data_IF_517688274431
#
_entry.id   IF_517688274431
#
_cell.length_a   1.000
_cell.length_b   1.000
_cell.length_c   1.000
_cell.angle_alpha   90.00
_cell.angle_beta   90.00
_cell.angle_gamma   90.00
#
_symmetry.space_group_name_H-M   'P 1'
#
loop_
_entity.id
_entity.type
_entity.pdbx_description
1 polymer ?
#
# COMPACT_ATOMS: atom_id res chain seq x y z
N UNK A 1 37.78 25.80 -12.29
CA UNK A 1 36.55 25.11 -12.77
C UNK A 1 35.70 26.10 -13.66
N UNK A 2 36.04 26.05 -14.74
CA UNK A 2 35.20 26.99 -15.93
C UNK A 2 33.60 27.41 -15.31
N UNK A 3 33.23 28.31 -14.82
CA UNK A 3 32.06 28.76 -14.41
C UNK A 3 31.49 29.04 -15.49
N UNK A 4 30.14 27.75 -15.45
CA UNK A 4 29.64 27.12 -16.74
C UNK A 4 28.34 28.11 -16.45
N UNK A 5 28.15 29.40 -17.08
CA UNK A 5 26.74 30.19 -16.78
C UNK A 5 25.86 29.28 -17.24
N UNK A 6 24.63 30.46 -16.44
CA UNK A 6 23.13 29.43 -17.06
C UNK A 6 22.34 29.27 -18.42
N UNK A 7 23.03 30.26 -18.94
CA UNK A 7 22.02 30.44 -20.64
C UNK A 7 23.29 29.14 -21.19
N UNK A 8 24.37 28.93 -21.03
CA UNK A 8 25.54 27.63 -21.32
C UNK A 8 24.83 26.36 -20.94
N UNK A 9 24.39 26.44 -19.70
CA UNK A 9 23.76 25.38 -19.09
C UNK A 9 22.21 25.24 -20.29
N UNK A 10 21.64 25.71 -20.40
CA UNK A 10 20.34 26.01 -20.37
C UNK A 10 20.28 25.24 -22.49
N UNK A 11 21.85 25.94 -23.22
CA UNK A 11 22.10 25.41 -24.24
C UNK A 11 22.26 23.71 -24.44
N UNK A 12 23.18 23.84 -23.63
CA UNK A 12 23.82 22.10 -23.42
C UNK A 12 22.68 20.99 -23.08
N UNK A 13 21.82 21.19 -21.92
CA UNK A 13 20.67 20.39 -21.82
C UNK A 13 19.57 20.23 -22.95
N UNK A 14 19.18 21.36 -23.86
CA UNK A 14 18.46 21.28 -24.76
C UNK A 14 19.20 20.65 -25.95
N UNK A 15 20.77 20.28 -26.03
CA UNK A 15 20.92 19.07 -26.65
C UNK A 15 20.68 17.91 -26.36
N UNK A 16 20.13 17.32 -25.41
CA UNK A 16 20.04 16.04 -24.99
C UNK A 16 20.04 15.12 -25.77
N UNK A 17 19.00 15.38 -27.30
CA UNK A 17 19.08 14.17 -27.90
C UNK A 17 20.13 14.26 -29.02
N UNK A 18 20.66 15.00 -29.02
CA UNK A 18 22.05 15.07 -30.09
C UNK A 18 23.49 15.19 -29.75
N UNK A 19 23.74 15.31 -28.28
CA UNK A 19 25.05 15.10 -27.88
C UNK A 19 25.01 14.44 -26.41
N UNK A 20 24.58 13.41 -26.38
CA UNK A 20 24.43 12.88 -25.37
C UNK A 20 26.08 12.87 -24.34
N UNK A 21 26.92 12.75 -24.47
CA UNK A 21 28.09 12.67 -23.87
C UNK A 21 28.80 14.00 -23.32
N UNK A 22 28.43 15.07 -24.09
CA UNK A 22 28.35 16.58 -23.45
C UNK A 22 27.71 16.76 -22.19
N UNK A 23 26.50 16.24 -22.28
CA UNK A 23 25.18 16.59 -21.91
C UNK A 23 25.70 15.66 -19.98
N UNK A 24 26.14 14.59 -19.98
CA UNK A 24 26.76 13.90 -19.38
C UNK A 24 28.02 14.32 -18.31
N UNK A 25 28.84 14.95 -19.11
CA UNK A 25 30.03 15.43 -18.57
C UNK A 25 29.64 16.37 -17.90
N UNK A 26 28.83 17.72 -18.28
CA UNK A 26 28.32 18.69 -17.57
C UNK A 26 27.29 18.14 -16.51
N UNK A 27 26.54 17.20 -16.37
CA UNK A 27 25.77 16.66 -15.17
C UNK A 27 26.51 16.38 -14.07
N UNK A 28 28.07 15.65 -14.45
CA UNK A 28 28.77 15.09 -13.39
C UNK A 28 29.90 16.32 -13.05
N UNK A 29 30.29 17.29 -13.71
CA UNK A 29 30.57 18.92 -13.16
C UNK A 29 29.75 19.34 -12.40
N UNK A 30 28.57 19.85 -12.42
CA UNK A 30 27.38 20.06 -11.53
C UNK A 30 27.84 19.01 -9.78
N UNK A 31 28.29 18.27 -9.98
CA UNK A 31 27.84 17.29 -8.37
C UNK A 31 29.39 18.47 -7.71
N UNK A 32 30.13 19.20 -8.31
CA UNK A 32 31.02 19.96 -7.84
C UNK A 32 30.96 21.69 -7.74
N UNK A 33 29.99 22.14 -7.89
CA UNK A 33 29.47 23.57 -8.34
C UNK A 33 29.62 24.01 -6.70
N UNK A 34 30.01 25.58 -7.07
CA UNK A 34 29.75 26.48 -6.31
C UNK A 34 28.29 26.34 -5.51
N UNK A 35 28.73 26.52 -4.06
CA UNK A 35 27.32 26.95 -3.23
C UNK A 35 25.90 27.79 -4.10
N UNK A 36 26.76 29.13 -4.35
CA UNK A 36 26.36 30.22 -4.75
C UNK A 36 25.41 29.94 -6.18
N UNK A 37 25.83 29.18 -6.84
CA UNK A 37 24.85 29.02 -8.41
C UNK A 37 24.22 27.47 -8.06
N UNK A 38 23.61 26.37 -6.99
CA UNK A 38 23.29 25.35 -7.27
C UNK A 38 22.03 25.76 -7.29
N UNK A 39 21.24 27.00 -6.81
CA UNK A 39 19.44 26.92 -7.22
C UNK A 39 19.38 27.44 -8.23
N UNK A 40 20.58 27.92 -9.08
CA UNK A 40 20.42 28.42 -10.89
C UNK A 40 20.52 27.19 -11.70
N UNK A 41 21.55 26.25 -11.49
CA UNK A 41 21.66 25.05 -11.93
C UNK A 41 20.65 24.22 -11.83
N UNK A 42 20.16 24.07 -10.67
CA UNK A 42 18.91 22.94 -9.97
C UNK A 42 17.71 23.08 -10.99
N UNK A 43 17.32 24.62 -11.19
CA UNK A 43 16.11 25.12 -11.89
C UNK A 43 16.33 25.20 -13.05
N UNK A 44 17.12 25.14 -13.74
CA UNK A 44 17.74 25.01 -15.50
C UNK A 44 17.94 23.12 -15.22
N UNK A 45 18.14 22.20 -14.76
CA UNK A 45 17.84 20.90 -15.14
C UNK A 45 16.36 20.86 -14.46
N UNK A 46 16.00 20.87 -13.43
CA UNK A 46 14.40 20.74 -13.50
C UNK A 46 13.84 21.18 -14.69
N UNK A 47 13.86 22.06 -15.08
CA UNK A 47 13.03 23.07 -16.03
C UNK A 47 12.90 22.09 -17.78
N UNK A 48 14.21 21.65 -17.85
CA UNK A 48 14.31 20.51 -19.23
C UNK A 48 14.10 19.30 -19.08
N UNK A 49 14.34 19.03 -18.07
CA UNK A 49 14.66 17.43 -17.71
C UNK A 49 13.44 16.85 -17.22
N UNK A 50 12.72 17.73 -16.26
CA UNK A 50 11.26 17.53 -15.88
C UNK A 50 10.55 16.51 -16.31
N UNK A 51 10.38 17.31 -17.24
CA UNK A 51 9.18 16.95 -18.30
C UNK A 51 9.61 16.06 -19.46
N UNK A 52 10.85 15.46 -19.78
CA UNK A 52 11.46 14.34 -20.84
C UNK A 52 11.20 13.43 -19.74
N UNK A 53 11.85 13.45 -18.76
CA UNK A 53 11.43 12.38 -17.40
C UNK A 53 10.00 11.67 -17.86
N UNK A 54 9.66 12.80 -17.26
CA UNK A 54 7.86 12.40 -17.33
C UNK A 54 7.48 11.50 -18.60
N UNK A 55 8.01 12.27 -19.89
CA UNK A 55 7.29 12.06 -21.11
C UNK A 55 7.89 10.73 -21.37
N UNK A 56 8.81 10.01 -20.84
CA UNK A 56 10.05 8.88 -20.98
C UNK A 56 10.67 9.03 -22.06
N UNK A 57 11.18 10.33 -22.74
CA UNK A 57 11.65 10.74 -23.97
C UNK A 57 13.39 11.01 -23.81
N UNK A 58 13.50 10.72 -22.70
CA UNK A 58 15.12 11.03 -22.15
C UNK A 58 15.61 10.04 -22.34
N UNK A 59 16.95 9.41 -22.61
CA UNK A 59 17.41 8.56 -22.41
C UNK A 59 18.29 8.15 -21.13
N UNK A 60 18.16 6.62 -21.24
CA UNK A 60 18.52 6.36 -20.17
C UNK A 60 19.50 6.82 -19.09
N UNK A 61 20.78 7.17 -20.00
CA UNK A 61 21.77 7.45 -19.22
C UNK A 61 22.28 8.98 -18.81
N UNK A 62 21.16 10.04 -19.67
CA UNK A 62 21.23 10.81 -18.90
C UNK A 62 20.14 11.24 -17.84
N UNK A 63 18.83 10.09 -17.60
CA UNK A 63 18.36 10.46 -16.61
C UNK A 63 18.82 9.90 -15.51
N UNK A 64 19.77 8.45 -15.61
CA UNK A 64 20.24 8.65 -14.08
C UNK A 64 21.38 9.89 -14.14
N UNK A 65 22.18 10.47 -14.98
CA UNK A 65 23.00 11.33 -14.57
C UNK A 65 22.14 12.75 -14.37
N UNK A 66 21.02 12.66 -14.49
CA UNK A 66 20.26 13.56 -13.99
C UNK A 66 20.00 13.74 -12.08
N UNK A 67 19.62 12.31 -11.88
CA UNK A 67 19.14 11.62 -10.86
C UNK A 67 20.57 11.62 -9.73
N UNK A 68 21.93 11.50 -10.09
CA UNK A 68 22.86 11.54 -9.68
C UNK A 68 23.08 12.75 -9.12
N UNK A 69 23.35 13.84 -9.97
CA UNK A 69 23.69 15.24 -9.94
C UNK A 69 22.22 16.08 -9.15
N UNK A 70 21.41 15.52 -9.13
CA UNK A 70 19.98 16.04 -8.03
C UNK A 70 20.52 15.62 -7.15
N UNK A 71 20.99 14.57 -6.44
CA UNK A 71 20.83 13.92 -5.26
C UNK A 71 22.39 14.45 -4.55
N UNK A 72 23.14 14.72 -5.37
CA UNK A 72 24.30 15.62 -5.27
C UNK A 72 24.02 16.99 -4.39
N UNK A 73 23.34 17.86 -5.61
CA UNK A 73 22.87 19.21 -4.89
C UNK A 73 21.95 19.28 -3.90
N UNK A 74 20.90 18.16 -3.79
CA UNK A 74 20.65 18.39 -2.52
C UNK A 74 21.15 17.75 -1.25
N UNK A 75 22.12 16.83 -1.33
CA UNK A 75 23.03 16.83 0.03
C UNK A 75 23.70 18.12 0.25
N UNK A 76 23.63 19.14 -0.87
CA UNK A 76 23.97 20.60 -0.23
C UNK A 76 23.60 21.59 0.27
N UNK A 77 22.67 22.23 -0.61
CA UNK A 77 21.19 22.58 -0.11
C UNK A 77 19.90 22.48 -0.27
N UNK A 78 19.47 21.77 0.83
CA UNK A 78 18.12 21.01 0.56
C UNK A 78 17.42 22.02 0.90
N UNK A 79 17.02 23.08 1.46
CA UNK A 79 16.41 23.81 1.94
C UNK A 79 15.89 24.84 1.37
N UNK A 80 16.79 25.46 0.18
CA UNK A 80 17.09 26.43 -0.70
C UNK A 80 16.21 26.00 -2.44
N UNK A 81 16.21 24.52 -2.47
CA UNK A 81 16.21 23.98 -3.71
C UNK A 81 14.99 23.40 -3.64
N UNK A 82 14.57 23.44 -2.54
CA UNK A 82 12.96 23.01 -1.68
C UNK A 82 11.93 24.09 -2.03
N UNK A 83 12.90 25.29 -1.96
CA UNK A 83 11.53 26.45 -2.22
C UNK A 83 11.25 26.95 -3.66
N UNK A 84 11.50 26.01 -4.59
CA UNK A 84 11.01 25.53 -6.28
C UNK A 84 9.58 24.35 -6.03
N UNK A 85 8.99 24.75 -5.19
CA UNK A 85 8.33 24.03 -4.55
C UNK A 85 6.66 23.58 -5.23
N UNK A 86 6.34 24.71 -6.28
CA UNK A 86 5.06 24.74 -6.79
C UNK A 86 5.08 23.82 -8.09
N UNK A 87 5.99 23.10 -8.42
CA UNK A 87 6.16 22.42 -9.93
C UNK A 87 5.84 20.92 -9.42
N UNK A 88 6.19 20.09 -8.57
CA UNK A 88 5.78 19.26 -8.12
C UNK A 88 4.70 19.14 -7.07
N UNK A 89 4.35 19.84 -7.44
CA UNK A 89 2.45 19.19 -6.54
C UNK A 89 1.38 19.06 -7.71
N UNK A 90 1.75 18.77 -8.95
CA UNK A 90 0.49 18.29 -9.86
C UNK A 90 0.48 17.77 -10.77
N UNK A 91 1.01 16.24 -11.20
CA UNK A 91 1.64 15.42 -12.14
C UNK A 91 1.54 14.30 -11.93
N UNK A 92 0.70 13.54 -11.96
CA UNK A 92 0.30 12.12 -11.94
C UNK A 92 1.62 11.20 -12.24
N UNK A 93 2.42 12.02 -13.33
CA UNK A 93 3.28 11.15 -14.28
C UNK A 93 4.28 11.38 -13.47
N UNK A 94 4.95 12.07 -12.30
CA UNK A 94 5.64 12.26 -11.46
C UNK A 94 6.19 10.93 -10.40
N UNK A 95 4.81 10.00 -10.15
CA UNK A 95 4.55 9.07 -9.21
C UNK A 95 5.22 7.70 -9.77
N UNK A 96 5.31 7.30 -11.64
CA UNK A 96 5.58 6.60 -12.23
C UNK A 96 6.88 6.37 -12.71
N UNK A 97 7.60 7.24 -12.61
CA UNK A 97 8.66 7.52 -12.81
C UNK A 97 9.77 6.77 -11.87
N UNK A 98 10.83 5.94 -12.88
CA UNK A 98 11.41 5.11 -11.87
C UNK A 98 12.84 6.09 -10.93
N UNK A 99 13.33 7.59 -12.09
CA UNK A 99 14.18 8.39 -11.58
C UNK A 99 13.63 9.48 -10.51
N UNK A 100 12.56 9.97 -10.79
CA UNK A 100 11.79 11.37 -9.79
C UNK A 100 11.28 10.74 -8.85
N UNK A 101 10.65 9.56 -8.82
CA UNK A 101 10.02 8.87 -7.13
C UNK A 101 11.36 9.11 -6.20
N UNK A 102 12.34 8.42 -6.02
CA UNK A 102 13.36 8.68 -5.08
C UNK A 102 13.73 9.86 -4.58
N UNK A 103 13.83 10.91 -5.74
CA UNK A 103 14.20 12.42 -5.63
C UNK A 103 12.97 13.10 -4.78
N UNK A 104 11.59 12.40 -4.90
CA UNK A 104 10.80 13.41 -4.02
C UNK A 104 10.47 12.91 -2.82
N UNK A 105 11.06 11.50 -2.30
CA UNK A 105 10.90 10.92 -1.38
C UNK A 105 11.98 10.96 -0.04
N UNK A 106 12.89 11.92 -1.08
CA UNK A 106 14.04 12.02 0.33
C UNK A 106 14.31 13.11 1.30
N UNK A 107 12.67 13.87 1.33
CA UNK A 107 12.41 14.98 2.39
C UNK A 107 11.32 15.02 3.00
N UNK A 108 10.85 13.90 3.74
CA UNK A 108 10.17 14.47 4.35
C UNK A 108 10.41 13.94 5.89
N UNK A 109 11.18 15.28 6.49
CA UNK A 109 10.79 15.39 8.09
C UNK A 109 10.20 16.27 8.82
N UNK A 110 10.17 16.10 10.30
CA UNK A 110 9.96 17.76 11.15
C UNK A 110 9.02 17.47 12.03
N UNK A 111 8.98 18.64 12.95
CA UNK A 111 8.91 18.31 13.85
C UNK A 111 7.63 19.47 15.32
N UNK A 112 6.73 19.16 16.04
CA UNK A 112 6.61 20.23 17.71
C UNK A 112 5.32 19.68 17.84
N UNK A 113 5.15 19.97 19.53
CA UNK A 113 3.32 19.02 20.32
C UNK A 113 2.78 18.99 19.90
N UNK A 114 1.89 20.59 19.10
CA UNK A 114 0.38 20.34 18.33
C UNK A 114 0.41 20.08 16.93
N UNK A 115 1.91 20.42 16.82
CA UNK A 115 2.27 19.97 15.14
C UNK A 115 2.23 18.78 14.90
N UNK A 116 2.27 18.42 15.81
CA UNK A 116 2.77 16.45 16.02
C UNK A 116 1.32 15.63 15.52
N UNK A 117 0.28 15.96 15.75
CA UNK A 117 -1.35 15.59 15.45
C UNK A 117 -1.44 15.64 13.96
N UNK A 118 -0.79 16.73 13.56
CA UNK A 118 -0.83 17.52 11.82
C UNK A 118 0.36 17.00 11.29
N UNK A 119 1.78 17.07 11.55
CA UNK A 119 2.74 16.00 10.69
C UNK A 119 2.00 14.90 10.41
N UNK A 120 1.71 13.99 12.19
CA UNK A 120 0.98 12.76 11.64
C UNK A 120 0.00 12.50 10.58
N UNK A 121 -0.73 13.48 10.92
CA UNK A 121 -1.69 13.64 9.68
C UNK A 121 -1.34 13.90 8.44
N UNK A 122 -0.07 14.43 8.27
CA UNK A 122 0.18 14.70 7.02
C UNK A 122 1.07 13.19 6.18
N UNK A 123 1.43 12.84 7.44
CA UNK A 123 2.83 11.63 7.12
C UNK A 123 1.92 10.88 6.57
N UNK A 124 0.83 10.47 7.33
CA UNK A 124 0.29 9.35 7.16
C UNK A 124 -1.01 9.53 5.23
N UNK A 125 -1.36 10.78 5.35
CA UNK A 125 -2.07 11.28 3.88
C UNK A 125 -0.99 10.94 2.54
N UNK A 126 0.56 11.21 3.10
CA UNK A 126 1.21 11.04 2.04
C UNK A 126 1.74 9.13 1.94
N UNK A 127 1.57 8.61 3.12
CA UNK A 127 1.32 7.24 2.81
C UNK A 127 0.32 6.22 2.16
N UNK A 128 -0.89 6.91 2.81
CA UNK A 128 -1.97 6.57 2.06
C UNK A 128 -2.11 7.03 0.21
N UNK A 129 -1.55 8.38 -0.03
CA UNK A 129 -1.13 8.75 -1.28
C UNK A 129 -0.08 7.35 -2.13
N UNK A 130 0.76 7.55 -1.66
CA UNK A 130 1.61 6.11 -2.13
C UNK A 130 1.33 4.76 -2.40
N UNK A 131 0.40 4.23 -1.22
CA UNK A 131 -0.13 3.39 -1.49
C UNK A 131 -1.56 3.07 -2.36
N UNK A 132 -2.12 4.39 -2.34
CA UNK A 132 -2.90 4.38 -3.87
C UNK A 132 -2.41 3.93 -5.30
N UNK A 133 -0.99 4.47 -5.22
CA UNK A 133 -0.18 4.74 -6.75
C UNK A 133 0.40 3.19 -6.81
N UNK A 134 -0.14 2.60 -6.15
CA UNK A 134 0.06 1.19 -6.03
C UNK A 134 -1.06 0.09 -6.77
N UNK A 135 -1.82 0.73 -6.47
CA UNK A 135 -2.72 -0.18 -7.85
C UNK A 135 -3.02 -0.16 -8.48
N UNK A 136 -2.93 -1.35 -9.58
CA UNK A 136 -2.93 -1.23 -11.06
C UNK A 136 -4.19 -0.44 -11.54
N UNK A 137 -4.06 0.42 -12.95
CA UNK A 137 -4.51 1.25 -13.34
C UNK A 137 -4.62 0.44 -14.82
N UNK A 138 -5.92 0.72 -15.73
CA UNK A 138 -6.03 0.64 -17.13
C UNK A 138 -4.86 0.31 -18.03
N UNK A 139 -3.70 1.55 -17.73
CA UNK A 139 -2.85 1.97 -18.60
C UNK A 139 -1.53 1.01 -18.22
N UNK A 140 -1.55 0.51 -17.04
CA UNK A 140 -0.56 -0.49 -16.06
C UNK A 140 -0.42 -1.89 -17.39
N UNK A 141 -1.60 -2.33 -17.75
CA UNK A 141 -1.68 -3.64 -18.14
C UNK A 141 -0.54 -3.77 -19.26
N UNK A 142 0.05 -2.70 -20.09
CA UNK A 142 0.84 -3.06 -20.86
C UNK A 142 2.18 -2.85 -20.00
N UNK A 143 2.90 -1.95 -19.02
CA UNK A 143 4.13 -2.25 -18.32
C UNK A 143 4.07 -2.79 -17.06
N UNK A 144 3.95 -3.92 -16.89
CA UNK A 144 3.77 -4.04 -15.39
C UNK A 144 4.90 -4.43 -14.38
N UNK A 145 6.02 -4.22 -15.44
CA UNK A 145 7.36 -4.64 -14.19
C UNK A 145 8.02 -3.35 -14.06
N UNK A 146 6.99 -2.07 -14.70
CA UNK A 146 7.17 -0.69 -13.95
C UNK A 146 6.60 -0.66 -13.02
N UNK A 147 5.26 -1.50 -12.75
CA UNK A 147 4.26 -0.89 -11.25
C UNK A 147 5.02 -1.83 -10.33
N UNK A 148 5.80 -3.12 -10.55
CA UNK A 148 6.00 -3.82 -9.54
C UNK A 148 7.57 -3.48 -8.92
N UNK A 149 8.24 -2.51 -10.01
CA UNK A 149 9.23 -1.51 -9.12
C UNK A 149 8.88 -0.55 -8.62
N UNK A 150 7.52 0.53 -8.55
CA UNK A 150 7.71 0.91 -8.02
C UNK A 150 6.70 0.58 -6.54
N UNK A 151 5.72 -0.18 -6.28
CA UNK A 151 5.68 -1.08 -5.53
C UNK A 151 6.64 -1.22 -4.54
N UNK A 152 7.55 -1.91 -5.11
CA UNK A 152 9.26 -2.02 -4.05
C UNK A 152 10.14 -1.41 -3.62
N UNK A 153 9.78 0.01 -4.33
CA UNK A 153 9.93 1.49 -3.98
C UNK A 153 9.51 2.40 -2.97
N UNK A 154 8.25 2.16 -3.25
CA UNK A 154 7.34 2.37 -2.07
C UNK A 154 6.60 1.71 -1.02
N UNK A 155 7.24 0.90 -1.18
CA UNK A 155 6.72 -0.18 0.46
C UNK A 155 8.48 -0.46 0.92
N UNK A 156 9.37 0.02 0.12
CA UNK A 156 10.83 0.26 0.96
C UNK A 156 11.28 1.21 1.64
N UNK A 157 10.49 2.14 1.10
CA UNK A 157 10.13 3.57 1.69
C UNK A 157 9.16 3.81 2.78
N UNK A 158 8.36 3.24 2.81
CA UNK A 158 7.22 2.71 3.79
C UNK A 158 7.90 1.38 4.76
N UNK A 159 8.55 1.27 4.99
CA UNK A 159 9.20 0.11 5.51
C UNK A 159 10.55 1.01 6.60
N UNK A 160 11.30 1.84 5.61
CA UNK A 160 12.06 2.63 6.29
C UNK A 160 11.36 4.02 7.27
N UNK A 161 10.10 4.14 6.93
CA UNK A 161 9.63 5.05 7.89
C UNK A 161 9.14 4.38 9.13
N UNK A 162 8.74 2.80 9.32
CA UNK A 162 8.00 2.06 9.94
C UNK A 162 9.40 1.44 10.80
N UNK A 163 11.01 1.92 10.57
CA UNK A 163 11.75 1.84 11.50
C UNK A 163 12.60 2.61 12.32
N UNK A 164 12.29 3.95 11.50
CA UNK A 164 12.66 5.17 11.69
C UNK A 164 12.53 6.06 13.16
N UNK A 165 13.11 5.33 14.18
CA UNK A 165 13.09 6.65 15.67
C UNK A 165 11.85 6.22 16.28
N UNK A 166 11.72 7.26 17.13
CA UNK A 166 10.44 7.25 18.63
C UNK A 166 9.01 7.29 17.90
N UNK A 167 9.04 7.18 16.48
CA UNK A 167 7.40 7.34 16.17
C UNK A 167 6.88 6.09 15.51
N UNK A 168 7.52 4.82 15.21
CA UNK A 168 7.02 3.77 14.51
C UNK A 168 5.82 3.13 14.72
N UNK A 169 5.56 3.10 15.73
CA UNK A 169 4.04 2.83 16.12
C UNK A 169 2.99 3.39 15.58
N UNK A 170 3.66 4.49 16.14
CA UNK A 170 1.85 6.03 15.95
C UNK A 170 1.99 5.92 13.89
N UNK A 171 2.68 6.05 13.37
CA UNK A 171 2.21 6.11 12.02
C UNK A 171 1.54 4.70 11.25
N UNK A 172 2.44 3.53 11.77
CA UNK A 172 1.92 3.06 11.62
C UNK A 172 0.54 2.32 12.15
N UNK A 173 0.09 3.05 12.78
CA UNK A 173 -1.13 2.81 13.57
C UNK A 173 -2.45 3.25 13.12
N UNK A 174 -2.10 4.92 12.88
CA UNK A 174 -2.47 6.20 12.16
C UNK A 174 -3.06 5.25 10.49
N UNK A 175 -2.05 4.89 9.69
CA UNK A 175 -2.24 4.11 8.84
C UNK A 175 -3.44 3.24 8.50
N UNK A 176 -3.18 2.17 8.89
CA UNK A 176 -3.99 0.94 9.19
C UNK A 176 -5.88 1.40 9.94
N UNK A 177 -5.67 2.30 10.56
CA UNK A 177 -7.13 2.86 11.24
C UNK A 177 -7.39 3.21 10.08
N UNK A 178 -6.70 4.25 9.68
CA UNK A 178 -7.78 5.19 8.53
C UNK A 178 -7.90 4.39 7.21
N UNK A 179 -7.07 2.68 7.27
CA UNK A 179 -7.53 1.72 6.31
C UNK A 179 -7.15 2.45 4.75
N UNK A 180 -7.17 1.13 3.97
CA UNK A 180 -6.49 1.31 2.14
C UNK A 180 -7.37 0.40 1.55
N UNK A 181 -7.07 0.49 0.10
CA UNK A 181 -7.73 -0.91 -0.71
C UNK A 181 -6.94 -2.15 -0.21
N UNK A 182 -8.47 -3.12 0.00
CA UNK A 182 -7.92 -4.52 0.44
C UNK A 182 -7.07 -5.06 -0.30
N UNK A 183 -7.48 -4.84 -1.62
CA UNK A 183 -6.27 -5.05 -2.33
C UNK A 183 -5.19 -5.04 -2.87
N UNK A 184 -4.54 -4.06 -1.49
CA UNK A 184 -3.19 -3.79 -1.18
C UNK A 184 -2.50 -4.62 -0.10
N UNK A 185 -3.40 -5.29 0.36
CA UNK A 185 -3.06 -5.63 1.47
C UNK A 185 -2.06 -7.39 1.81
N UNK A 186 -2.50 -7.70 0.35
CA UNK A 186 -1.04 -8.17 0.02
C UNK A 186 -0.03 -8.23 -0.04
N UNK A 187 0.05 -6.93 -0.69
CA UNK A 187 1.53 -6.47 -1.40
C UNK A 187 2.16 -5.84 -0.36
N UNK A 188 1.36 -4.98 0.62
CA UNK A 188 2.05 -4.32 1.75
C UNK A 188 2.57 -5.35 3.22
N UNK A 189 1.85 -6.61 2.96
CA UNK A 189 2.42 -7.70 3.96
C UNK A 189 3.38 -8.63 3.41
N UNK A 190 3.71 -8.57 1.87
CA UNK A 190 4.76 -9.07 1.38
C UNK A 190 5.97 -8.46 1.24
N UNK A 191 5.65 -7.13 1.20
CA UNK A 191 6.97 -6.33 0.58
C UNK A 191 7.43 -5.30 1.52
N UNK A 192 6.71 -5.06 3.04
CA UNK A 192 7.15 -4.22 4.45
C UNK A 192 7.83 -5.41 5.48
N UNK A 193 8.95 -5.74 5.20
CA UNK A 193 9.23 -6.44 6.27
C UNK A 193 8.75 -5.95 7.90
N UNK A 194 8.97 -4.87 8.21
CA UNK A 194 8.55 -4.44 9.43
C UNK A 194 7.05 -4.52 9.86
N UNK A 195 5.92 -4.86 8.91
CA UNK A 195 5.06 -4.84 9.02
C UNK A 195 4.42 -5.97 10.63
N UNK A 196 5.48 -6.86 11.17
CA UNK A 196 5.19 -7.51 11.93
C UNK A 196 4.47 -6.53 13.57
N UNK A 197 4.92 -5.37 13.50
CA UNK A 197 4.55 -3.97 14.19
C UNK A 197 2.86 -4.21 14.54
N UNK A 198 2.44 -3.98 13.40
CA UNK A 198 1.07 -4.62 13.66
C UNK A 198 0.34 -5.28 14.16
N UNK A 199 0.64 -5.98 14.56
CA UNK A 199 0.06 -7.40 15.50
C UNK A 199 -0.24 -6.94 16.74
N UNK A 200 0.50 -5.85 16.76
CA UNK A 200 0.67 -5.09 18.38
C UNK A 200 -1.24 -4.14 18.65
N UNK A 201 -1.63 -3.89 17.56
CA UNK A 201 -2.66 -2.97 17.37
C UNK A 201 -3.80 -3.84 16.53
N UNK A 202 -3.71 -5.04 16.27
CA UNK A 202 -5.05 -5.87 15.31
C UNK A 202 -5.94 -6.11 16.94
N UNK A 203 -5.98 -6.11 17.89
CA UNK A 203 -6.88 -6.35 18.77
C UNK A 203 -8.01 -5.39 18.51
N UNK A 204 -7.43 -4.12 18.78
CA UNK A 204 -7.78 -2.54 18.70
C UNK A 204 -8.36 -2.31 17.07
N UNK A 205 -8.18 -2.68 16.44
CA UNK A 205 -8.54 -2.50 15.00
C UNK A 205 -9.62 -3.56 14.59
N UNK A 206 -9.66 -4.72 15.03
CA UNK A 206 -11.02 -5.60 14.59
C UNK A 206 -12.43 -5.08 15.81
N UNK A 207 -11.92 -4.11 16.76
CA UNK A 207 -13.23 -3.79 17.41
C UNK A 207 -13.49 -2.27 16.90
N UNK A 208 -12.96 -2.06 15.90
CA UNK A 208 -13.29 -0.60 15.80
C UNK A 208 -14.95 -0.79 15.24
N UNK A 209 -15.95 0.36 15.57
CA UNK A 209 -17.38 0.42 15.46
C UNK A 209 -17.72 0.00 14.12
N UNK A 210 -17.06 0.75 13.42
CA UNK A 210 -17.21 0.57 11.58
C UNK A 210 -17.15 -1.07 11.18
N UNK A 211 -17.71 -1.30 10.47
CA UNK A 211 -17.82 -2.98 9.51
C UNK A 211 -16.47 -2.46 9.08
N UNK A 212 -16.45 -1.52 8.09
CA UNK A 212 -15.45 -1.65 7.04
C UNK A 212 -14.35 -1.82 7.49
N UNK A 213 -13.73 -1.01 8.83
CA UNK A 213 -12.66 -1.41 9.58
C UNK A 213 -12.44 -2.26 10.29
N UNK A 214 -13.26 -2.83 10.78
CA UNK A 214 -13.05 -4.60 11.62
C UNK A 214 -12.69 -5.46 10.15
N UNK A 215 -12.93 -5.52 8.99
CA UNK A 215 -13.01 -6.18 7.62
C UNK A 215 -11.72 -5.93 7.24
N UNK A 216 -11.40 -5.27 7.30
CA UNK A 216 -9.84 -4.80 6.98
C UNK A 216 -9.05 -5.23 8.10
N UNK A 217 -9.21 -5.10 9.04
CA UNK A 217 -8.41 -5.68 10.19
C UNK A 217 -8.07 -7.34 10.42
N UNK A 218 -9.76 -7.63 10.11
CA UNK A 218 -9.48 -9.15 9.72
C UNK A 218 -8.50 -9.69 8.61
N UNK A 219 -9.03 -8.89 7.73
CA UNK A 219 -7.75 -9.65 6.47
C UNK A 219 -6.35 -9.59 6.88
N UNK A 220 -6.30 -8.31 6.81
CA UNK A 220 -5.13 -8.06 7.07
C UNK A 220 -4.25 -8.76 8.35
N UNK A 221 -5.04 -8.87 9.47
CA UNK A 221 -4.81 -10.19 10.48
C UNK A 221 -4.72 -11.59 10.04
N UNK A 222 -5.22 -12.00 9.07
CA UNK A 222 -5.19 -12.82 8.30
C UNK A 222 -3.70 -13.23 7.49
N UNK A 223 -3.67 -12.42 6.32
CA UNK A 223 -2.54 -12.19 6.03
C UNK A 223 -1.27 -11.99 6.77
N UNK A 224 -0.95 -11.72 8.04
CA UNK A 224 -0.17 -11.45 8.85
C UNK A 224 0.29 -12.99 9.10
N UNK A 225 -1.04 -13.56 9.79
CA UNK A 225 -0.61 -14.80 10.08
C UNK A 225 -0.24 -16.09 9.21
N UNK A 226 -0.75 -15.97 8.34
CA UNK A 226 -0.27 -16.86 6.85
C UNK A 226 1.47 -16.30 6.67
N UNK A 227 1.79 -15.21 6.67
CA UNK A 227 3.18 -14.79 6.74
C UNK A 227 4.27 -14.90 8.16
N UNK A 228 3.53 -15.08 9.03
CA UNK A 228 4.45 -15.14 10.19
C UNK A 228 3.15 -16.26 10.97
N UNK A 229 3.61 -17.30 10.85
CA UNK A 229 3.02 -18.52 11.61
C UNK A 229 3.26 -18.47 13.03
N UNK A 230 3.59 -17.67 14.19
CA UNK A 230 3.82 -18.25 15.10
C UNK A 230 3.07 -17.69 16.55
N UNK A 231 3.15 -18.26 17.85
CA UNK A 231 2.34 -18.58 18.92
C UNK A 231 1.75 -17.17 18.94
N UNK A 232 2.05 -16.31 19.35
CA UNK A 232 1.72 -14.87 19.15
C UNK A 232 0.60 -14.42 18.08
N UNK A 233 0.92 -14.53 16.96
CA UNK A 233 -0.62 -14.60 16.10
C UNK A 233 -1.47 -15.77 15.82
N UNK A 234 -1.00 -16.86 16.26
CA UNK A 234 -2.23 -17.73 16.79
C UNK A 234 -2.91 -17.05 18.01
N UNK A 235 -2.79 -16.91 19.07
CA UNK A 235 -3.37 -16.70 20.08
C UNK A 235 -3.94 -15.05 19.74
N UNK A 236 -3.37 -14.32 19.09
CA UNK A 236 -4.47 -13.20 18.58
C UNK A 236 -5.34 -13.67 17.66
N UNK A 237 -5.49 -14.38 16.71
CA UNK A 237 -6.10 -15.18 15.90
C UNK A 237 -7.45 -15.61 16.72
N UNK A 238 -7.04 -16.40 17.54
CA UNK A 238 -8.02 -17.23 18.43
C UNK A 238 -9.09 -16.23 18.96
N UNK A 239 -8.24 -15.00 19.80
CA UNK A 239 -8.90 -14.40 20.55
C UNK A 239 -9.83 -13.04 20.05
N UNK A 240 -9.35 -13.15 18.54
CA UNK A 240 -9.82 -11.57 18.20
C UNK A 240 -10.32 -11.77 16.92
N UNK A 241 -9.36 -12.49 16.18
CA UNK A 241 -10.34 -12.68 14.56
C UNK A 241 -10.93 -13.56 14.30
N UNK A 242 -10.95 -14.64 14.84
CA UNK A 242 -12.10 -15.72 14.46
C UNK A 242 -13.52 -15.36 15.05
N UNK A 243 -13.67 -14.80 16.51
CA UNK A 243 -15.09 -14.48 16.95
C UNK A 243 -15.76 -13.55 16.05
N UNK A 244 -14.47 -12.49 15.77
CA UNK A 244 -14.77 -11.19 14.72
C UNK A 244 -16.07 -11.35 13.59
N UNK A 245 -15.36 -12.82 12.77
CA UNK A 245 -15.96 -13.46 11.55
C UNK A 245 -17.29 -13.63 11.74
N UNK A 246 -17.65 -14.88 12.88
CA UNK A 246 -18.29 -15.32 13.64
C UNK A 246 -19.69 -14.14 14.04
N UNK A 247 -19.18 -12.79 14.48
CA UNK A 247 -20.31 -11.41 14.49
C UNK A 247 -20.64 -10.75 13.64
N UNK A 248 -19.75 -10.49 12.43
CA UNK A 248 -20.28 -10.33 10.97
C UNK A 248 -21.32 -10.96 10.04
N UNK A 249 -21.37 -12.41 10.29
CA UNK A 249 -22.08 -13.62 10.02
C UNK A 249 -22.99 -13.43 10.58
N UNK A 250 -23.01 -13.30 12.09
CA UNK A 250 -24.25 -13.01 12.96
C UNK A 250 -24.36 -12.40 13.74
N UNK A 251 -24.89 -10.84 13.72
CA UNK A 251 -24.73 -10.06 14.37
C UNK A 251 -25.71 -9.75 15.50
N UNK A 252 -25.36 -9.28 16.71
CA UNK A 252 -25.72 -9.49 17.73
C UNK A 252 -26.96 -8.85 17.55
N UNK A 253 -28.46 -9.22 18.43
CA UNK A 253 -29.30 -8.46 18.04
C UNK A 253 -29.71 -7.29 19.51
N UNK A 254 -30.81 -6.64 19.61
CA UNK A 254 -31.10 -5.92 20.59
C UNK A 254 -31.06 -6.19 21.49
N UNK A 255 -31.34 -7.65 21.94
CA UNK A 255 -31.57 -8.22 23.31
C UNK A 255 -30.41 -8.92 23.63
N UNK A 256 -29.27 -9.01 22.62
CA UNK A 256 -27.78 -8.84 23.34
C UNK A 256 -27.33 -10.88 23.19
N UNK A 257 -28.51 -11.31 22.06
CA UNK A 257 -28.43 -12.52 21.51
C UNK A 257 -27.95 -12.57 20.15
N UNK A 258 -26.74 -13.55 19.33
CA UNK A 258 -26.27 -13.68 18.09
C UNK A 258 -27.82 -14.16 17.10
N UNK A 259 -27.90 -13.19 16.18
CA UNK A 259 -28.70 -12.91 15.29
C UNK A 259 -29.15 -14.79 14.67
N UNK A 260 -30.06 -15.50 14.90
CA UNK A 260 -30.68 -17.06 14.56
C UNK A 260 -30.13 -16.92 12.76
N UNK A 261 -30.38 -16.27 12.14
CA UNK A 261 -30.32 -15.91 10.42
C UNK A 261 -29.19 -15.12 10.39
N UNK A 262 -28.50 -15.75 9.27
CA UNK A 262 -27.24 -14.61 8.79
C UNK A 262 -27.76 -13.66 8.14
N UNK A 263 -26.95 -12.29 8.02
CA UNK A 263 -26.86 -11.10 7.43
C UNK A 263 -26.22 -11.09 6.55
N UNK A 264 -26.72 -11.36 4.99
CA UNK A 264 -25.79 -11.08 3.86
C UNK A 264 -25.13 -9.30 4.03
N UNK A 265 -24.31 -9.60 3.63
CA UNK A 265 -23.35 -8.06 3.46
C UNK A 265 -22.11 -8.35 2.90
N UNK A 266 -21.80 -7.29 1.94
CA UNK A 266 -20.66 -7.18 1.40
C UNK A 266 -19.24 -7.48 2.31
N UNK A 267 -19.00 -6.53 3.40
CA UNK A 267 -18.38 -7.39 4.58
C UNK A 267 -18.37 -8.82 5.05
N UNK A 268 -19.45 -9.12 5.05
CA UNK A 268 -19.05 -11.10 4.88
C UNK A 268 -18.48 -11.42 3.75
N UNK A 269 -18.82 -11.21 2.54
CA UNK A 269 -17.97 -11.70 1.53
C UNK A 269 -16.71 -11.39 1.30
N UNK A 270 -15.91 -10.08 2.00
CA UNK A 270 -14.56 -9.77 1.78
C UNK A 270 -14.17 -10.26 2.87
N UNK A 271 -14.50 -11.01 4.14
CA UNK A 271 -14.26 -11.22 5.02
C UNK A 271 -13.55 -12.90 4.80
N UNK A 272 -14.53 -13.71 4.14
CA UNK A 272 -14.33 -14.97 4.15
C UNK A 272 -13.43 -15.60 3.64
N UNK A 273 -12.94 -14.93 2.62
CA UNK A 273 -11.64 -15.38 1.79
C UNK A 273 -10.34 -14.96 2.61
N UNK A 274 -10.10 -14.35 4.09
CA UNK A 274 -9.25 -14.20 5.00
C UNK A 274 -9.33 -15.20 5.34
N UNK A 275 -10.43 -16.43 6.10
CA UNK A 275 -10.46 -17.90 6.73
C UNK A 275 -9.44 -18.71 6.19
N UNK A 276 -9.35 -18.74 5.00
CA UNK A 276 -8.77 -19.45 4.37
C UNK A 276 -7.38 -19.52 4.37
N UNK A 277 -6.81 -17.68 4.38
CA UNK A 277 -5.00 -17.52 4.70
C UNK A 277 -5.03 -18.34 6.01
N UNK A 278 -5.79 -18.04 7.33
CA UNK A 278 -5.61 -18.73 8.47
C UNK A 278 -5.90 -20.01 8.54
N UNK A 279 -6.47 -20.73 8.27
CA UNK A 279 -6.49 -22.53 7.57
C UNK A 279 -5.09 -22.93 7.13
N UNK A 280 -4.35 -21.99 6.28
CA UNK A 280 -3.03 -22.46 5.85
C UNK A 280 -2.18 -22.16 6.58
N UNK A 281 -2.14 -21.00 7.60
CA UNK A 281 -1.39 -20.20 8.73
C UNK A 281 -1.29 -21.63 9.44
N UNK A 282 -2.30 -21.81 10.17
CA UNK A 282 -2.99 -22.50 11.04
C UNK A 282 -4.30 -23.70 11.05
N UNK A 283 -3.28 -25.13 10.26
CA UNK A 283 -4.07 -26.07 10.41
C UNK A 283 -5.76 -26.66 11.03
N UNK A 284 -4.93 -26.67 12.67
CA UNK A 284 -5.53 -27.03 13.30
C UNK A 284 -7.59 -25.78 13.52
N UNK A 285 -6.99 -24.97 12.69
CA UNK A 285 -8.15 -24.19 12.77
C UNK A 285 -9.57 -24.62 11.93
N UNK A 286 -8.77 -25.44 10.79
CA UNK A 286 -9.69 -25.59 9.98
C UNK A 286 -10.64 -26.15 9.99
N UNK A 287 -11.13 -27.62 10.56
CA UNK A 287 -12.54 -27.65 11.31
C UNK A 287 -13.79 -26.71 12.19
N UNK A 288 -13.09 -26.24 12.44
CA UNK A 288 -13.64 -24.95 13.15
C UNK A 288 -13.68 -24.02 12.54
N UNK A 289 -13.72 -24.00 11.09
CA UNK A 289 -13.58 -22.63 10.29
C UNK A 289 -14.36 -23.28 9.02
N UNK A 290 -14.68 -24.60 9.11
CA UNK A 290 -15.33 -25.24 8.54
C UNK A 290 -16.66 -25.45 8.65
N UNK A 291 -16.91 -25.66 10.07
CA UNK A 291 -18.18 -26.06 11.03
C UNK A 291 -18.71 -23.96 11.07
N UNK A 292 -18.06 -23.27 10.75
CA UNK A 292 -18.60 -21.60 10.62
C UNK A 292 -19.06 -21.95 9.11
N UNK A 293 -18.21 -22.02 8.45
CA UNK A 293 -18.83 -21.83 6.71
C UNK A 293 -20.24 -22.82 6.42
N UNK A 294 -20.32 -24.33 7.33
CA UNK A 294 -21.55 -24.77 7.63
C UNK A 294 -22.81 -23.97 8.07
N UNK A 295 -22.69 -23.16 9.01
CA UNK A 295 -23.33 -22.43 9.65
C UNK A 295 -24.05 -20.89 8.82
N UNK A 296 -23.06 -20.68 8.50
CA UNK A 296 -23.45 -18.94 7.55
C UNK A 296 -24.33 -19.89 6.80
N UNK A 297 -23.60 -20.92 5.72
CA UNK A 297 -24.46 -21.36 4.27
C UNK A 297 -26.01 -22.18 5.33
N UNK A 298 -26.31 -22.85 6.48
CA UNK A 298 -27.54 -22.82 6.89
C UNK A 298 -28.39 -21.61 7.05
N UNK A 299 -27.73 -20.50 7.77
CA UNK A 299 -28.00 -19.16 7.87
C UNK A 299 -28.48 -18.45 6.45
N UNK A 300 -28.31 -18.89 5.60
CA UNK A 300 -28.43 -17.89 3.79
C UNK A 300 -29.62 -18.78 3.86
N UNK A 301 -30.76 -17.40 2.58
CA UNK A 301 -31.90 -18.28 2.13
C UNK A 301 -31.52 -19.19 0.97
N UNK A 302 -32.14 -20.02 0.37
CA UNK A 302 -31.44 -20.61 -0.80
C UNK A 302 -31.65 -20.13 -1.76
N UNK A 303 -30.88 -20.71 -3.02
CA UNK A 303 -31.18 -19.64 -4.18
C UNK A 303 -32.16 -20.00 -4.91
N UNK A 304 -32.74 -21.19 -4.85
CA UNK A 304 -33.89 -21.60 -5.23
C UNK A 304 -34.86 -21.08 -4.72
N UNK A 305 -34.74 -20.70 -3.79
CA UNK A 305 -36.11 -19.28 -3.16
C UNK A 305 -35.67 -18.00 -4.38
N UNK A 306 -35.28 -17.99 -5.30
CA UNK A 306 -34.74 -16.18 -5.30
C UNK A 306 -35.20 -16.62 -6.74
N UNK A 307 -35.57 -17.62 -7.50
CA UNK A 307 -35.76 -18.06 -8.87
C UNK A 307 -36.79 -17.51 -9.71
N UNK A 308 -36.84 -16.45 -10.46
CA UNK A 308 -37.56 -15.43 -11.20
C UNK A 308 -37.54 -14.16 -10.82
N UNK A 309 -36.99 -13.45 -10.37
CA UNK A 309 -36.70 -12.19 -9.49
C UNK A 309 -35.32 -12.00 -10.07
N UNK A 310 -35.69 -11.06 -11.01
CA UNK A 310 -33.62 -10.85 -12.08
C UNK A 310 -33.55 -9.23 -11.57
N UNK A 311 -34.26 -8.54 -10.28
CA UNK A 311 -33.80 -7.37 -10.40
C UNK A 311 -33.58 -6.83 -8.85
N UNK A 312 -32.77 -7.60 -8.00
CA UNK A 312 -32.73 -6.88 -6.49
C UNK A 312 -31.02 -7.55 -6.27
N UNK A 313 -30.58 -6.09 -6.16
CA UNK A 313 -29.23 -6.59 -5.98
C UNK A 313 -29.01 -7.20 -4.27
N UNK A 314 -29.84 -7.68 -4.13
CA UNK A 314 -29.63 -8.45 -2.92
C UNK A 314 -29.62 -9.72 -3.11
N UNK A 315 -29.98 -10.19 -4.25
CA UNK A 315 -30.01 -11.43 -5.08
C UNK A 315 -28.66 -12.09 -5.50
N UNK A 316 -27.92 -10.53 -5.94
CA UNK A 316 -26.47 -10.48 -6.64
C UNK A 316 -25.71 -10.24 -5.08
N UNK A 317 -25.64 -10.47 -4.35
CA UNK A 317 -25.05 -10.21 -3.00
C UNK A 317 -24.99 -11.86 -2.60
N UNK A 318 -26.39 -12.12 -2.36
CA UNK A 318 -26.27 -13.62 -1.79
C UNK A 318 -26.11 -14.70 -2.58
N UNK A 319 -26.44 -14.78 -4.24
CA UNK A 319 -25.52 -15.60 -5.03
C UNK A 319 -23.85 -15.23 -4.75
N UNK A 320 -23.56 -14.20 -4.59
CA UNK A 320 -22.06 -13.84 -4.78
C UNK A 320 -21.33 -14.55 -3.61
N UNK A 321 -22.01 -14.54 -2.75
CA UNK A 321 -21.72 -14.53 -1.10
C UNK A 321 -21.70 -16.38 -1.11
N UNK A 322 -22.75 -17.03 -1.61
CA UNK A 322 -22.90 -18.42 -2.03
C UNK A 322 -21.27 -19.23 -3.05
N UNK A 323 -21.25 -18.66 -3.49
CA UNK A 323 -20.19 -18.83 -4.55
C UNK A 323 -18.96 -18.59 -3.92
N UNK A 324 -18.57 -17.85 -3.31
CA UNK A 324 -17.54 -17.33 -2.63
C UNK A 324 -17.23 -17.91 -1.22
N UNK A 325 -18.30 -18.73 -0.70
CA UNK A 325 -18.42 -19.75 0.36
C UNK A 325 -18.06 -21.05 0.19
N UNK A 326 -18.56 -21.62 -0.90
CA UNK A 326 -18.14 -22.77 -1.70
C UNK A 326 -16.49 -22.73 -1.74
N UNK A 327 -16.36 -21.88 -2.68
CA UNK A 327 -14.67 -21.93 -3.53
C UNK A 327 -13.74 -21.68 -1.79
N UNK A 328 -14.12 -20.61 -1.14
CA UNK A 328 -13.49 -20.70 0.14
C UNK A 328 -13.60 -22.12 1.01
N UNK A 329 -14.42 -22.71 1.38
CA UNK A 329 -14.86 -24.23 2.03
C UNK A 329 -13.84 -25.24 1.13
N UNK A 330 -14.49 -25.12 0.20
CA UNK A 330 -13.00 -26.70 -0.66
C UNK A 330 -11.88 -26.11 -0.82
N UNK A 331 -11.25 -25.17 -0.33
CA UNK A 331 -9.90 -24.65 -0.27
C UNK A 331 -9.49 -24.89 1.21
N UNK A 332 -10.04 -24.54 1.92
CA UNK A 332 -10.42 -24.97 3.67
C UNK A 332 -10.14 -26.35 3.64
N UNK A 333 -11.02 -27.46 3.31
CA UNK A 333 -11.24 -28.37 3.00
C UNK A 333 -10.07 -29.72 2.79
N UNK A 334 -9.10 -28.75 1.51
CA UNK A 334 -7.80 -29.02 0.94
C UNK A 334 -6.72 -29.13 2.02
N UNK A 335 -6.73 -28.24 2.76
CA UNK A 335 -5.48 -27.84 3.89
C UNK A 335 -5.88 -28.78 5.10
N UNK A 336 -7.32 -29.13 5.41
CA UNK A 336 -7.47 -30.15 6.41
C UNK A 336 -7.10 -31.29 6.27
N UNK A 337 -7.60 -31.98 5.15
CA UNK A 337 -7.07 -33.12 4.54
C UNK A 337 -5.28 -33.75 4.17
N UNK A 338 -4.45 -32.42 3.94
CA UNK A 338 -3.75 -32.26 4.10
C UNK A 338 -2.76 -32.98 5.60
N UNK A 339 -3.41 -32.28 6.67
CA UNK A 339 -3.18 -32.30 7.61
C UNK A 339 -3.57 -33.77 8.46
N UNK A 340 -4.32 -34.46 8.21
CA UNK A 340 -4.98 -35.93 8.21
C UNK A 340 -4.37 -36.86 7.90
N UNK A 341 -3.13 -36.51 6.67
CA UNK A 341 -2.18 -37.34 5.89
C UNK A 341 -0.86 -37.33 6.40
N UNK A 342 -0.65 -36.12 7.19
CA UNK A 342 0.53 -35.75 7.63
C UNK A 342 0.86 -36.54 9.47
#
# INVERSE_FOLDING_TARGET
MKKVNLEQLEFIFSQHDTNHSHVLDVLSQLEYAPITAIEGYANCMLSIFLPLCLDRKLDVRIAEGFVSAWESLNSIIPHSLWDIRIVFRCDERVFRSQYILPVWLHHTHFNSRNVLALTNAQDTAMLQLLLELCLETPTDKNNKECLEKSRRLICSFIHSIFIDGDREMILAKILHFQTYSTELIPIVVDLIPSLYIVLGFIPELTRQPQVDKQVFGILLACYLCEKYPLENYLMTAEKYVLPRLMKIAFPITKEGHPSPTCMPSEALVQAIPGFVHLARAFPHFGPQILRAFDNIAKGLPQPKEFIGQESSSKIILVLHLHKVLKDSRDLVQVEVDKMDQS
#
